data_IF_705842356490
#
_entry.id   IF_705842356490
#
_cell.length_a   1.000
_cell.length_b   1.000
_cell.length_c   1.000
_cell.angle_alpha   90.00
_cell.angle_beta   90.00
_cell.angle_gamma   90.00
#
_symmetry.space_group_name_H-M   'P 1'
#
loop_
_entity.id
_entity.type
_entity.pdbx_description
1 polymer ?
#
# COMPACT_ATOMS: atom_id res chain seq x y z
N UNK A 1 11.88 13.44 5.13
CA UNK A 1 11.82 12.81 4.09
C UNK A 1 13.25 12.14 3.87
N UNK A 2 13.37 10.45 3.72
CA UNK A 2 14.51 10.36 3.16
C UNK A 2 14.89 9.58 1.94
N UNK A 3 15.63 8.87 1.20
CA UNK A 3 15.35 8.37 -0.10
C UNK A 3 16.61 7.27 0.10
N UNK A 4 16.62 6.34 -0.94
CA UNK A 4 17.46 4.86 -0.82
C UNK A 4 17.48 4.56 -2.04
N UNK A 5 18.14 4.01 -2.29
CA UNK A 5 18.46 3.13 -3.87
C UNK A 5 18.04 1.61 -3.69
N UNK A 6 17.27 0.82 -4.63
CA UNK A 6 17.30 -0.40 -4.83
C UNK A 6 17.17 -0.70 -6.33
N UNK A 7 18.13 -1.77 -6.92
CA UNK A 7 18.38 -2.09 -8.32
C UNK A 7 18.42 -1.00 -8.70
N UNK A 8 19.62 0.31 -8.35
CA UNK A 8 19.84 1.41 -8.98
C UNK A 8 18.87 2.95 -9.39
N UNK A 9 17.40 2.07 -9.02
CA UNK A 9 16.09 3.10 -8.46
C UNK A 9 16.43 3.59 -7.40
N UNK A 10 15.95 5.20 -7.61
CA UNK A 10 15.60 5.83 -6.15
C UNK A 10 14.16 5.26 -5.72
N UNK A 11 13.92 5.08 -4.35
CA UNK A 11 12.98 4.98 -3.57
C UNK A 11 12.97 5.92 -2.89
N UNK A 12 12.07 6.58 -2.11
CA UNK A 12 11.48 8.04 -1.37
C UNK A 12 10.33 7.57 -0.67
N UNK A 13 10.52 7.70 1.10
CA UNK A 13 9.74 7.37 2.07
C UNK A 13 9.81 9.12 2.48
N UNK A 14 8.78 8.62 3.82
CA UNK A 14 8.96 9.92 4.95
C UNK A 14 8.99 9.12 6.30
N UNK A 15 9.20 9.22 6.99
CA UNK A 15 9.21 8.89 8.24
C UNK A 15 8.65 10.10 9.58
N UNK A 16 8.27 9.77 10.29
CA UNK A 16 7.27 10.42 11.35
C UNK A 16 7.72 9.66 12.82
N UNK A 17 7.97 10.26 13.73
CA UNK A 17 8.50 9.67 15.38
C UNK A 17 9.23 9.09 15.36
N UNK A 18 10.19 8.95 16.33
CA UNK A 18 12.07 8.33 16.78
C UNK A 18 11.24 7.26 17.73
N UNK A 19 10.04 6.54 17.84
CA UNK A 19 9.57 5.30 18.57
C UNK A 19 10.31 3.99 18.41
N UNK A 20 10.50 3.05 19.12
CA UNK A 20 11.32 2.15 18.88
C UNK A 20 10.12 1.14 18.41
N UNK A 21 9.16 1.66 18.41
CA UNK A 21 8.03 0.23 17.88
C UNK A 21 7.81 1.25 16.33
N UNK A 22 8.27 0.51 15.28
CA UNK A 22 8.86 0.76 14.10
C UNK A 22 7.35 -0.10 12.94
N UNK A 23 6.96 1.04 12.10
CA UNK A 23 5.39 0.33 11.19
C UNK A 23 5.86 1.14 10.06
N UNK A 24 5.85 0.32 8.41
CA UNK A 24 6.14 0.74 7.84
C UNK A 24 4.99 0.76 7.49
N UNK A 25 4.32 1.58 6.14
CA UNK A 25 3.49 1.81 5.61
C UNK A 25 3.41 1.83 4.02
N UNK A 26 2.71 1.29 3.37
CA UNK A 26 2.69 0.49 2.16
C UNK A 26 1.48 1.65 1.48
N UNK A 27 1.72 2.35 0.20
CA UNK A 27 0.21 3.07 -0.44
C UNK A 27 -0.71 1.84 -1.32
N UNK A 28 -1.88 2.32 -1.58
CA UNK A 28 -2.63 1.84 -3.00
C UNK A 28 -1.99 1.87 -4.10
N UNK A 29 -2.66 0.69 -4.88
CA UNK A 29 -2.34 0.98 -6.28
C UNK A 29 -2.53 2.56 -6.86
N UNK A 30 -1.27 3.25 -7.65
CA UNK A 30 -1.47 4.28 -8.66
C UNK A 30 -1.54 5.44 -7.52
N UNK A 31 -1.67 5.33 -6.03
CA UNK A 31 -1.23 6.25 -5.09
C UNK A 31 -0.02 6.59 -4.84
N UNK A 32 0.23 7.21 -3.55
CA UNK A 32 1.75 7.38 -2.51
C UNK A 32 1.58 7.51 -1.92
N UNK A 33 2.25 8.05 -0.85
CA UNK A 33 2.58 8.03 0.64
C UNK A 33 1.96 8.84 1.41
N UNK A 34 1.41 9.95 0.90
CA UNK A 34 0.46 10.87 1.09
C UNK A 34 -0.98 10.49 1.67
N UNK A 35 -1.24 9.67 1.34
CA UNK A 35 -2.46 8.78 1.54
C UNK A 35 -2.57 8.53 3.27
N UNK A 36 -1.25 8.61 3.83
CA UNK A 36 -1.29 8.52 4.98
C UNK A 36 -0.77 9.73 6.02
N UNK A 37 -0.46 10.63 5.34
CA UNK A 37 -0.45 12.07 6.23
C UNK A 37 -1.19 12.71 6.73
N UNK A 38 -2.29 12.29 6.97
CA UNK A 38 -3.23 12.54 8.43
C UNK A 38 -3.35 11.36 9.58
N UNK A 39 -3.00 10.36 9.18
CA UNK A 39 -2.94 8.42 10.28
C UNK A 39 -1.20 8.48 10.60
N UNK A 40 -0.74 9.22 9.66
CA UNK A 40 1.18 9.04 9.97
C UNK A 40 1.48 9.86 11.56
N UNK A 41 1.38 11.35 11.63
CA UNK A 41 1.39 11.99 12.74
C UNK A 41 0.93 11.65 14.04
N UNK A 42 -0.73 10.81 13.98
CA UNK A 42 -1.31 10.38 15.06
C UNK A 42 -0.67 9.27 15.68
N UNK A 43 -0.51 8.24 14.38
CA UNK A 43 -0.03 6.82 14.62
C UNK A 43 1.80 7.40 15.57
N UNK A 44 2.56 8.32 15.14
CA UNK A 44 3.86 9.22 15.77
C UNK A 44 3.51 9.46 17.29
N UNK A 45 2.82 10.22 17.36
CA UNK A 45 2.47 10.97 18.55
C UNK A 45 1.70 9.81 19.79
N UNK A 46 1.55 8.65 19.47
CA UNK A 46 1.63 7.26 20.26
C UNK A 46 2.42 6.65 20.58
N UNK A 47 3.75 7.09 20.14
CA UNK A 47 4.92 6.22 20.66
C UNK A 47 5.61 5.57 19.73
N UNK A 48 4.94 5.47 18.35
CA UNK A 48 5.80 5.08 17.10
C UNK A 48 6.62 5.51 16.04
N UNK A 49 7.63 4.56 15.49
CA UNK A 49 8.16 5.61 14.03
C UNK A 49 7.43 4.69 12.93
N UNK A 50 7.12 5.56 12.30
CA UNK A 50 5.98 5.82 11.28
C UNK A 50 6.55 5.98 9.78
N UNK A 51 6.73 5.09 8.94
CA UNK A 51 7.59 4.28 7.79
C UNK A 51 6.32 4.73 6.64
N UNK A 52 6.08 6.11 6.18
CA UNK A 52 5.60 5.93 4.16
C UNK A 52 6.13 5.98 3.18
N UNK A 53 6.28 4.69 2.68
CA UNK A 53 7.28 4.22 1.74
C UNK A 53 6.27 5.22 0.16
N UNK A 54 7.14 5.36 -0.69
CA UNK A 54 6.24 5.40 -2.49
C UNK A 54 7.22 4.41 -2.86
N UNK A 55 6.64 2.88 -3.27
CA UNK A 55 6.98 2.23 -4.30
C UNK A 55 7.44 2.60 -5.53
N UNK A 56 8.83 1.77 -6.50
CA UNK A 56 8.98 1.95 -7.34
C UNK A 56 7.59 2.09 -8.53
N UNK A 57 7.46 3.34 -9.32
CA UNK A 57 6.56 3.53 -10.03
C UNK A 57 5.39 4.72 -9.75
N UNK A 58 5.87 4.75 -8.45
CA UNK A 58 4.51 5.65 -7.63
C UNK A 58 5.40 7.04 -7.17
N UNK A 59 4.73 8.01 -6.50
CA UNK A 59 5.07 9.17 -5.69
C UNK A 59 6.35 10.06 -6.63
N UNK A 60 7.03 9.68 -5.28
CA UNK A 60 8.53 10.13 -5.72
C UNK A 60 9.64 9.13 -6.01
N UNK A 61 9.25 8.18 -5.82
CA UNK A 61 10.14 7.27 -6.45
C UNK A 61 10.35 6.87 -7.84
N UNK A 62 11.56 6.85 -8.57
CA UNK A 62 11.63 6.80 -10.01
C UNK A 62 10.31 5.86 -10.30
N UNK A 63 10.26 6.20 -11.92
CA UNK A 63 8.91 5.49 -12.63
C UNK A 63 9.83 5.01 -13.90
N UNK A 64 10.11 3.75 -13.62
CA UNK A 64 10.48 3.00 -15.21
C UNK A 64 9.15 2.57 -15.75
N UNK A 65 9.31 2.24 -17.22
CA UNK A 65 8.36 1.97 -18.38
C UNK A 65 8.57 1.21 -18.86
N UNK A 66 9.50 0.49 -17.82
CA UNK A 66 9.29 -1.75 -17.77
C UNK A 66 8.78 -2.35 -16.85
N UNK A 67 7.71 -3.45 -17.75
CA UNK A 67 6.28 -3.51 -16.89
C UNK A 67 7.07 -4.80 -16.24
N UNK A 68 8.68 -5.70 -16.20
CA UNK A 68 9.21 -5.98 -15.68
C UNK A 68 9.93 -6.07 -13.81
N UNK A 69 9.42 -4.94 -13.84
CA UNK A 69 9.96 -4.14 -12.90
C UNK A 69 8.63 -3.93 -11.42
N UNK A 70 7.81 -4.84 -12.15
CA UNK A 70 6.54 -4.38 -10.97
C UNK A 70 5.88 -5.67 -11.07
N UNK A 71 5.94 -6.30 -9.63
CA UNK A 71 5.47 -7.69 -9.11
C UNK A 71 4.82 -7.31 -7.90
N UNK A 72 4.33 -8.07 -7.21
CA UNK A 72 4.32 -8.07 -5.59
C UNK A 72 5.85 -8.50 -5.11
N UNK A 73 6.40 -10.01 -5.44
CA UNK A 73 8.09 -10.14 -4.96
C UNK A 73 9.04 -9.28 -4.88
N UNK A 74 8.73 -8.29 -6.26
CA UNK A 74 9.59 -6.90 -6.60
C UNK A 74 8.87 -6.11 -5.48
N UNK A 75 7.86 -5.48 -5.39
CA UNK A 75 7.88 -4.66 -3.75
C UNK A 75 7.97 -5.18 -2.57
N UNK A 76 7.71 -6.39 -2.51
CA UNK A 76 8.06 -6.80 -1.32
C UNK A 76 9.47 -6.80 -0.58
N UNK A 77 10.66 -7.49 -1.79
CA UNK A 77 11.88 -6.46 -1.39
C UNK A 77 12.14 -5.22 -1.57
N UNK A 78 11.26 -4.72 -1.90
CA UNK A 78 11.89 -3.17 -1.79
C UNK A 78 11.25 -2.63 -0.55
N UNK A 79 10.35 -3.14 0.41
CA UNK A 79 9.86 -3.36 1.87
C UNK A 79 11.33 -3.75 2.35
N UNK A 80 11.90 -4.80 1.93
CA UNK A 80 12.95 -5.43 2.58
C UNK A 80 14.14 -4.77 2.89
N UNK A 81 14.34 -4.01 1.68
CA UNK A 81 15.66 -3.00 1.40
C UNK A 81 15.37 -2.04 2.08
N UNK A 82 14.34 -1.84 2.71
CA UNK A 82 14.26 -0.01 2.87
C UNK A 82 14.74 -0.38 4.42
N UNK A 83 13.83 -2.07 4.54
CA UNK A 83 14.73 -2.15 6.37
C UNK A 83 16.07 -2.04 6.29
N UNK A 84 16.92 -2.78 5.72
CA UNK A 84 17.80 -3.07 5.41
C UNK A 84 18.62 -1.37 5.54
N UNK A 85 18.34 -0.43 4.37
CA UNK A 85 18.68 0.72 4.91
C UNK A 85 18.68 1.65 5.90
N UNK A 86 17.35 1.27 6.96
CA UNK A 86 17.08 2.06 8.23
C UNK A 86 17.83 1.22 8.95
N UNK A 87 18.56 -0.07 8.85
CA UNK A 87 19.14 -0.56 9.96
C UNK A 87 18.21 -1.41 10.70
N UNK A 88 16.74 -1.81 10.33
CA UNK A 88 16.00 -2.39 10.96
C UNK A 88 16.13 -4.02 10.52
N UNK A 89 15.74 -4.62 11.87
CA UNK A 89 16.18 -6.52 11.48
C UNK A 89 14.46 -6.61 10.71
N UNK A 90 13.47 -6.03 11.61
CA UNK A 90 12.23 -6.13 11.25
C UNK A 90 11.17 -5.27 11.59
N UNK A 91 10.00 -5.16 11.05
CA UNK A 91 9.11 -3.75 11.42
C UNK A 91 7.59 -4.54 10.97
N UNK A 92 6.79 -3.58 11.95
CA UNK A 92 5.44 -4.05 11.39
C UNK A 92 5.38 -3.49 10.58
N UNK A 93 4.14 -4.04 9.60
CA UNK A 93 4.27 -3.80 7.69
C UNK A 93 3.00 -3.86 7.32
N UNK A 94 2.78 -3.05 6.55
CA UNK A 94 1.00 -2.96 5.90
C UNK A 94 0.77 -1.98 5.39
N UNK A 95 -0.64 -1.84 5.10
CA UNK A 95 -0.70 -0.71 4.29
C UNK A 95 -2.65 -0.92 3.26
N UNK A 96 -2.37 -0.18 2.71
CA UNK A 96 -4.04 0.02 1.87
C UNK A 96 -3.88 -0.95 0.27
N UNK A 97 -4.48 -1.57 0.18
CA UNK A 97 -4.52 -2.70 -0.92
C UNK A 97 -3.19 -3.20 -1.44
N UNK A 98 -2.71 -2.81 -2.69
CA UNK A 98 -1.52 -2.83 -2.95
C UNK A 98 -0.71 -2.93 -1.83
N UNK A 99 -0.50 -2.24 -0.88
CA UNK A 99 0.13 -2.20 0.10
C UNK A 99 -0.42 -3.22 1.11
N UNK A 100 -1.52 -3.77 1.15
CA UNK A 100 -2.12 -5.01 2.24
C UNK A 100 -0.97 -6.24 1.16
N UNK A 101 -1.53 -6.34 0.18
CA UNK A 101 -0.99 -7.36 -0.50
C UNK A 101 0.68 -7.47 -0.47
N UNK A 102 1.11 -6.42 -0.49
CA UNK A 102 2.73 -6.39 -0.63
C UNK A 102 3.60 -6.73 1.12
N UNK A 103 2.15 -6.27 1.80
CA UNK A 103 2.86 -6.97 3.40
C UNK A 103 2.87 -8.48 3.51
N UNK A 104 2.05 -9.17 2.99
CA UNK A 104 1.40 -10.39 2.85
C UNK A 104 2.36 -10.96 2.04
N UNK A 105 2.54 -10.78 0.92
CA UNK A 105 4.15 -11.57 0.56
C UNK A 105 5.21 -10.97 0.80
N UNK A 106 5.47 -9.92 1.48
CA UNK A 106 6.76 -10.12 2.63
C UNK A 106 6.57 -11.10 3.61
N UNK A 107 5.50 -11.17 4.47
CA UNK A 107 5.20 -12.24 5.62
C UNK A 107 5.55 -13.67 5.16
N UNK A 108 5.34 -13.67 3.60
CA UNK A 108 5.58 -15.59 3.01
C UNK A 108 6.60 -15.50 2.82
N UNK A 109 7.44 -14.59 1.94
CA UNK A 109 8.27 -14.59 1.50
C UNK A 109 9.91 -14.48 2.51
N UNK A 110 9.48 -13.72 3.21
CA UNK A 110 10.59 -13.08 4.29
C UNK A 110 10.10 -12.27 5.60
N UNK A 111 9.71 -14.11 6.63
CA UNK A 111 8.49 -13.98 8.05
C UNK A 111 9.63 -13.04 8.92
N UNK A 112 10.65 -13.54 8.57
CA UNK A 112 11.46 -12.87 10.17
C UNK A 112 11.30 -10.85 9.53
N UNK A 113 11.25 -10.59 8.75
CA UNK A 113 11.25 -9.05 8.38
C UNK A 113 10.00 -8.42 8.71
N UNK A 114 8.47 -9.42 8.89
CA UNK A 114 7.31 -8.89 9.46
C UNK A 114 7.43 -9.12 10.77
N UNK A 115 7.39 -8.11 11.71
CA UNK A 115 7.18 -8.60 13.30
C UNK A 115 5.06 -8.89 13.66
N UNK A 116 4.33 -7.75 12.56
CA UNK A 116 3.10 -7.90 12.85
C UNK A 116 2.45 -7.28 11.14
N UNK A 117 1.60 -7.74 11.29
CA UNK A 117 0.64 -7.23 9.66
C UNK A 117 -0.14 -5.92 10.02
N UNK A 118 -0.44 -5.18 9.13
CA UNK A 118 -1.14 -3.70 9.42
C UNK A 118 -2.03 -4.26 7.56
N UNK A 119 -3.28 -4.92 7.46
CA UNK A 119 -3.83 -4.87 6.09
C UNK A 119 -5.45 -4.37 6.52
N UNK A 120 -4.92 -3.42 5.23
CA UNK A 120 -6.45 -2.54 4.82
C UNK A 120 -6.38 -3.07 3.24
N UNK A 121 -7.79 -3.27 2.88
CA UNK A 121 -8.25 -3.31 1.70
C UNK A 121 -7.98 -4.77 0.94
N UNK A 122 -7.62 -5.68 1.82
CA UNK A 122 -6.60 -6.77 1.00
C UNK A 122 -7.44 -7.34 -0.53
N UNK A 123 -6.51 -7.47 -1.34
CA UNK A 123 -7.37 -7.83 -2.99
C UNK A 123 -7.18 -9.28 -3.07
N UNK A 124 -7.90 -10.31 -2.67
CA UNK A 124 -7.61 -11.94 -2.80
C UNK A 124 -8.45 -12.26 -3.78
N UNK A 125 -9.12 -13.55 -3.20
CA UNK A 125 -9.52 -14.50 -4.65
C UNK A 125 -10.99 -13.78 -5.05
N UNK A 126 -11.24 -12.94 -4.03
CA UNK A 126 -12.97 -12.69 -4.49
C UNK A 126 -12.99 -11.16 -4.79
N UNK A 127 -11.60 -10.60 -5.11
CA UNK A 127 -11.72 -9.10 -5.41
C UNK A 127 -10.97 -9.09 -6.81
N UNK A 128 -10.48 -10.00 -7.51
CA UNK A 128 -9.64 -9.97 -9.25
C UNK A 128 -10.46 -10.03 -9.95
N UNK A 129 -12.03 -10.37 -9.96
CA UNK A 129 -12.92 -9.88 -11.11
C UNK A 129 -12.91 -8.48 -11.29
N UNK A 130 -13.54 -8.05 -9.90
CA UNK A 130 -13.67 -6.04 -9.37
C UNK A 130 -12.51 -5.48 -9.92
N UNK A 131 -10.84 -5.66 -9.27
CA UNK A 131 -9.60 -5.54 -9.80
C UNK A 131 -9.30 -5.62 -11.20
N UNK A 132 -9.87 -6.48 -11.96
CA UNK A 132 -9.78 -6.60 -13.36
C UNK A 132 -10.30 -5.84 -14.13
N UNK A 133 -11.78 -5.78 -13.86
CA UNK A 133 -12.73 -4.99 -14.32
C UNK A 133 -12.78 -3.44 -13.99
N UNK A 134 -12.05 -3.11 -12.88
CA UNK A 134 -11.58 -1.31 -12.99
C UNK A 134 -10.30 -0.82 -13.48
N UNK A 135 -9.26 -1.67 -13.54
CA UNK A 135 -7.98 -1.36 -13.99
C UNK A 135 -7.68 -1.77 -15.45
N UNK A 136 -8.73 -2.88 -15.98
CA UNK A 136 -8.19 -2.79 -17.42
C UNK A 136 -8.75 -1.91 -18.43
N UNK A 137 -10.14 -1.57 -18.13
CA UNK A 137 -10.25 0.08 -18.87
C UNK A 137 -9.08 1.26 -18.66
N UNK A 138 -8.18 1.24 -17.56
CA UNK A 138 -7.33 2.18 -17.37
C UNK A 138 -6.20 2.36 -17.87
N UNK A 139 -5.65 0.68 -17.88
CA UNK A 139 -4.80 0.24 -18.60
C UNK A 139 -4.74 0.69 -20.10
N UNK A 140 -6.57 0.19 -20.71
CA UNK A 140 -6.22 0.56 -21.88
C UNK A 140 -6.37 1.66 -22.43
N UNK A 141 -7.19 2.60 -21.64
CA UNK A 141 -7.14 3.93 -21.61
C UNK A 141 -5.78 4.67 -22.10
N UNK A 142 -5.27 4.70 -20.74
CA UNK A 142 -3.34 5.36 -20.45
C UNK A 142 -2.93 4.72 -22.17
N UNK A 143 -2.89 3.78 -22.60
CA UNK A 143 -2.40 3.14 -24.00
C UNK A 143 -2.81 3.55 -25.05
N UNK A 144 -4.28 3.56 -25.12
CA UNK A 144 -4.83 4.33 -26.24
C UNK A 144 -4.73 5.96 -26.52
N UNK A 145 -4.88 6.19 -25.25
CA UNK A 145 -4.71 8.07 -25.39
C UNK A 145 -4.15 8.55 -24.95
N UNK A 146 -2.25 7.83 -24.82
CA UNK A 146 -1.23 8.56 -24.20
C UNK A 146 -0.97 10.28 -24.08
N UNK A 147 -1.15 10.78 -25.48
CA UNK A 147 -0.92 12.05 -25.44
C UNK A 147 -2.01 12.69 -24.70
N UNK A 148 -3.28 12.47 -24.50
CA UNK A 148 -4.60 13.01 -23.99
C UNK A 148 -4.20 12.64 -22.45
N UNK A 149 -3.45 11.94 -21.82
CA UNK A 149 -3.20 11.76 -20.41
C UNK A 149 -1.96 12.40 -20.16
N UNK A 150 -1.22 12.33 -20.76
CA UNK A 150 0.39 13.25 -20.33
C UNK A 150 -0.02 14.90 -20.72
N UNK A 151 -1.25 15.32 -21.59
CA UNK A 151 -1.62 16.53 -20.94
C UNK A 151 -2.25 16.48 -20.30
N UNK A 152 -3.33 16.21 -20.04
CA UNK A 152 -4.31 16.10 -18.75
C UNK A 152 -3.25 16.15 -17.30
N UNK A 153 -2.17 15.03 -17.14
CA UNK A 153 -1.24 15.23 -15.90
C UNK A 153 -0.20 17.00 -15.96
N UNK A 154 0.25 16.91 -17.19
CA UNK A 154 0.64 18.26 -17.37
C UNK A 154 0.14 19.65 -16.79
N UNK A 155 -1.53 19.56 -17.01
CA UNK A 155 -2.03 20.25 -16.87
C UNK A 155 -2.78 20.33 -15.58
N UNK A 156 -2.77 19.28 -15.20
CA UNK A 156 -3.48 19.05 -13.57
C UNK A 156 -2.07 18.95 -12.48
N UNK A 157 -0.81 19.28 -12.59
CA UNK A 157 0.15 19.44 -12.34
C UNK A 157 0.50 21.15 -11.82
N UNK A 158 -0.35 22.07 -12.68
CA UNK A 158 -0.18 22.91 -12.32
C UNK A 158 -1.18 23.78 -11.55
N UNK A 159 -2.16 23.21 -10.79
CA UNK A 159 -3.35 23.63 -9.84
C UNK A 159 -2.05 22.88 -8.26
N UNK A 160 -2.70 24.45 -8.08
CA UNK A 160 -2.20 24.56 -6.36
C UNK A 160 -2.50 23.09 -5.30
N UNK A 161 -1.63 22.74 -4.69
CA UNK A 161 -2.31 21.55 -3.30
C UNK A 161 -2.98 22.62 -2.17
N UNK A 162 -4.14 21.99 -2.19
CA UNK A 162 -5.39 23.01 -1.30
C UNK A 162 -5.88 22.64 -0.11
N UNK A 163 -6.51 21.08 -0.38
CA UNK A 163 -7.20 20.10 0.06
C UNK A 163 -6.78 18.80 0.15
N UNK A 164 -6.57 17.89 1.22
CA UNK A 164 -6.06 16.65 1.16
C UNK A 164 -6.62 16.00 0.28
N UNK A 165 -8.03 15.81 0.03
CA UNK A 165 -8.95 14.91 -0.98
C UNK A 165 -8.76 15.35 -2.19
N UNK A 166 -8.79 16.61 -2.27
CA UNK A 166 -8.67 16.91 -3.87
C UNK A 166 -7.10 16.87 -4.23
N UNK A 167 -6.65 16.53 -3.55
CA UNK A 167 -5.34 16.08 -4.03
C UNK A 167 -4.28 14.91 -3.66
N UNK A 168 -5.28 14.21 -3.34
CA UNK A 168 -5.17 12.57 -3.58
C UNK A 168 -5.96 12.20 -4.55
N UNK A 169 -6.96 12.80 -5.15
CA UNK A 169 -7.51 12.60 -6.34
C UNK A 169 -6.65 12.67 -7.82
N UNK A 170 -6.37 14.48 -7.09
CA UNK A 170 -5.56 15.25 -8.53
C UNK A 170 -3.74 13.97 -8.79
N UNK A 171 -3.63 13.85 -7.55
CA UNK A 171 -2.50 13.22 -7.70
C UNK A 171 -2.50 12.00 -8.54
N UNK A 172 -3.48 10.88 -8.35
CA UNK A 172 -4.08 9.72 -9.12
C UNK A 172 -3.62 10.39 -10.78
N UNK A 173 -5.09 11.43 -10.65
CA UNK A 173 -4.86 12.00 -11.97
C UNK A 173 -3.65 12.62 -12.91
N UNK A 174 -2.37 12.70 -11.86
CA UNK A 174 -1.36 13.32 -12.28
C UNK A 174 -0.86 12.82 -12.72
N UNK A 175 -0.56 10.90 -12.48
CA UNK A 175 0.45 9.94 -13.02
C UNK A 175 0.80 10.23 -14.64
N UNK A 176 2.00 9.70 -14.53
CA UNK A 176 2.21 9.87 -16.19
C UNK A 176 2.29 8.38 -16.80
N UNK A 177 1.62 8.21 -17.78
CA UNK A 177 0.54 7.38 -18.44
C UNK A 177 1.82 6.17 -18.95
N UNK A 178 2.76 6.44 -19.16
CA UNK A 178 4.01 5.28 -19.50
C UNK A 178 4.47 4.55 -18.37
N UNK A 179 4.89 4.97 -17.45
CA UNK A 179 5.28 4.50 -15.57
C UNK A 179 3.85 3.74 -15.54
N UNK A 180 2.63 4.49 -15.46
CA UNK A 180 1.64 4.25 -14.94
C UNK A 180 1.02 2.57 -15.47
N UNK A 181 1.01 2.73 -17.30
CA UNK A 181 0.68 1.85 -17.65
C UNK A 181 1.72 0.61 -17.42
N UNK A 182 2.91 0.70 -17.17
CA UNK A 182 3.83 -0.34 -17.00
C UNK A 182 3.50 -1.27 -15.67
N UNK A 183 2.92 -0.30 -14.62
CA UNK A 183 2.73 -1.25 -13.41
C UNK A 183 1.34 -1.67 -13.76
N UNK A 184 1.02 -1.12 -13.65
CA UNK A 184 -0.59 -2.38 -14.35
C UNK A 184 0.07 -3.09 -14.92
N UNK A 185 0.51 -3.00 -16.08
CA UNK A 185 0.72 -4.19 -16.70
C UNK A 185 1.23 -5.14 -15.60
N UNK A 186 2.12 -4.98 -15.24
CA UNK A 186 3.02 -5.95 -14.62
C UNK A 186 2.38 -6.56 -13.53
N UNK A 187 1.41 -5.71 -12.64
CA UNK A 187 0.44 -6.48 -11.96
C UNK A 187 -0.68 -7.24 -11.91
N UNK A 188 -1.12 -7.17 -13.52
CA UNK A 188 -2.56 -7.68 -13.95
C UNK A 188 -2.18 -8.42 -14.70
N UNK A 189 -0.76 -8.89 -14.89
CA UNK A 189 0.36 -9.94 -15.36
C UNK A 189 0.43 -11.13 -14.72
N UNK A 190 1.11 -10.61 -13.51
CA UNK A 190 1.33 -11.16 -12.05
C UNK A 190 0.25 -12.08 -11.62
N UNK A 191 1.00 -12.44 -10.51
CA UNK A 191 0.40 -12.63 -8.73
C UNK A 191 0.05 -11.71 -8.44
N UNK A 192 -1.05 -11.08 -7.55
CA UNK A 192 -1.71 -10.67 -6.74
C UNK A 192 -1.86 -10.51 -5.08
N UNK A 193 -1.85 -11.46 -5.00
CA UNK A 193 -1.14 -12.04 -4.18
C UNK A 193 -1.07 -13.47 -3.49
N UNK A 194 -0.40 -13.65 -2.33
CA UNK A 194 0.19 -15.08 -1.82
C UNK A 194 -1.34 -15.80 -2.42
N UNK A 195 -0.61 -17.09 -2.85
CA UNK A 195 -1.74 -18.33 -2.82
C UNK A 195 -2.02 -18.49 -1.27
N UNK A 196 -3.25 -19.32 -1.26
CA UNK A 196 -4.10 -19.80 0.42
C UNK A 196 -3.03 -20.10 0.85
N UNK A 197 -2.48 -21.41 0.61
CA UNK A 197 -1.53 -22.46 1.22
C UNK A 197 -0.41 -21.78 1.87
N UNK A 198 0.38 -20.29 1.01
CA UNK A 198 1.25 -19.42 1.81
C UNK A 198 0.62 -18.73 2.52
N UNK A 199 -0.71 -17.92 2.61
CA UNK A 199 -0.93 -17.08 3.69
C UNK A 199 -1.21 -18.11 5.01
N UNK A 200 -1.88 -19.07 4.91
CA UNK A 200 -2.15 -20.44 5.94
C UNK A 200 -0.90 -20.48 6.72
N UNK A 201 0.51 -20.11 6.25
CA UNK A 201 1.85 -20.08 6.95
C UNK A 201 2.47 -19.03 7.68
N UNK A 202 1.40 -18.48 7.40
CA UNK A 202 1.68 -16.40 8.29
C UNK A 202 1.45 -16.80 9.63
N UNK A 203 2.54 -16.19 10.54
CA UNK A 203 2.20 -16.79 12.29
C UNK A 203 1.80 -15.45 12.32
N UNK A 204 2.47 -14.50 12.31
CA UNK A 204 2.39 -12.95 11.93
C UNK A 204 1.57 -12.68 12.95
N UNK A 205 0.76 -12.02 13.75
CA UNK A 205 -0.39 -11.28 14.15
C UNK A 205 -0.69 -10.22 12.99
N UNK A 206 -1.80 -9.92 12.97
CA UNK A 206 -2.37 -9.41 12.20
C UNK A 206 -3.86 -8.84 12.15
N UNK A 207 -3.79 -7.45 11.83
CA UNK A 207 -5.03 -5.98 11.91
C UNK A 207 -5.33 -6.01 10.87
N UNK A 208 -6.26 -6.84 10.44
CA UNK A 208 -7.46 -6.62 8.76
C UNK A 208 -8.15 -5.82 9.41
N UNK A 209 -8.66 -4.23 8.03
CA UNK A 209 -9.35 -3.68 7.91
C UNK A 209 -10.33 -4.03 6.97
N UNK A 210 -11.49 -4.53 6.96
CA UNK A 210 -12.52 -4.64 5.89
C UNK A 210 -13.74 -3.58 5.66
N UNK A 211 -14.03 -3.36 4.75
CA UNK A 211 -14.95 -2.30 4.69
C UNK A 211 -16.36 -3.06 3.92
N UNK A 212 -17.39 -2.85 4.55
CA UNK A 212 -18.66 -3.48 3.75
C UNK A 212 -19.21 -3.28 2.92
N UNK A 213 -19.04 -1.80 2.35
CA UNK A 213 -19.59 -0.94 0.87
C UNK A 213 -18.47 -0.99 0.16
N UNK A 214 -17.49 -1.44 -0.42
CA UNK A 214 -16.56 -1.50 -1.13
C UNK A 214 -16.62 -2.25 -2.32
N UNK A 215 -16.75 -1.43 -3.19
CA UNK A 215 -17.29 -2.06 -4.94
C UNK A 215 -15.58 -2.60 -5.37
N UNK A 216 -14.64 -2.81 -5.09
CA UNK A 216 -13.86 -3.34 -5.46
C UNK A 216 -12.48 -3.84 -4.59
N UNK A 217 -12.59 -3.69 -3.45
CA UNK A 217 -12.50 -4.69 -2.57
C UNK A 217 -13.46 -5.51 -1.71
N UNK A 218 -14.03 -6.79 -1.50
CA UNK A 218 -15.16 -7.63 -1.13
C UNK A 218 -14.77 -7.63 -0.27
N UNK A 219 -15.26 -7.33 1.38
CA UNK A 219 -15.41 -7.35 1.91
C UNK A 219 -14.91 -9.00 2.90
N UNK A 220 -15.48 -10.28 2.21
CA UNK A 220 -15.47 -11.55 2.21
C UNK A 220 -13.81 -11.41 2.09
N UNK A 221 -12.92 -10.85 1.29
CA UNK A 221 -11.65 -11.51 1.15
C UNK A 221 -10.88 -10.87 2.62
N UNK A 222 -11.11 -9.54 3.07
CA UNK A 222 -10.93 -9.34 4.49
C UNK A 222 -11.50 -10.46 5.82
N UNK A 223 -12.73 -10.85 5.33
CA UNK A 223 -13.07 -11.76 6.47
C UNK A 223 -12.49 -13.20 6.12
N UNK A 224 -12.30 -13.98 4.84
CA UNK A 224 -11.48 -14.82 4.61
C UNK A 224 -10.03 -14.94 5.17
N UNK A 225 -9.31 -13.53 5.04
CA UNK A 225 -8.21 -13.25 5.60
C UNK A 225 -7.44 -13.58 7.27
N UNK A 226 -8.77 -13.19 7.90
CA UNK A 226 -9.36 -13.31 9.11
C UNK A 226 -9.41 -14.60 9.91
N UNK A 227 -9.76 -15.56 9.10
CA UNK A 227 -9.70 -16.78 9.22
C UNK A 227 -8.72 -17.49 8.78
N UNK A 228 -8.06 -17.66 7.65
CA UNK A 228 -6.93 -18.08 7.26
C UNK A 228 -5.80 -17.88 8.68
N UNK A 229 -5.37 -16.62 8.80
CA UNK A 229 -4.79 -16.25 9.95
C UNK A 229 -4.48 -16.58 10.72
N UNK A 230 -3.70 -17.61 11.47
CA UNK A 230 -3.91 -18.10 13.11
C UNK A 230 -4.02 -16.75 14.10
N UNK A 231 -3.25 -15.34 13.76
CA UNK A 231 -3.95 -14.84 14.65
C UNK A 231 -4.68 -12.87 14.13
N UNK A 232 -5.31 -13.38 13.47
CA UNK A 232 -5.91 -12.69 12.34
C UNK A 232 -6.94 -11.94 13.26
N UNK A 233 -7.01 -10.42 13.71
CA UNK A 233 -7.96 -9.63 14.07
C UNK A 233 -8.85 -8.49 12.56
N UNK A 234 -10.11 -8.97 12.53
CA UNK A 234 -10.75 -7.96 12.00
C UNK A 234 -11.66 -6.98 12.70
N UNK A 235 -11.39 -5.80 11.95
CA UNK A 235 -12.04 -4.58 12.45
C UNK A 235 -13.06 -3.96 11.23
N UNK A 236 -13.98 -3.92 11.40
CA UNK A 236 -14.88 -3.13 10.29
C UNK A 236 -14.91 -1.80 9.98
N UNK A 237 -14.00 -1.64 8.74
CA UNK A 237 -14.45 0.50 8.76
C UNK A 237 -16.29 0.70 8.21
N UNK A 238 -16.57 2.10 8.56
CA UNK A 238 -17.88 2.53 8.00
C UNK A 238 -17.76 2.87 6.65
N UNK A 239 -16.55 3.20 5.83
CA UNK A 239 -16.91 3.46 4.89
C UNK A 239 -15.18 3.49 4.17
N UNK A 240 -14.92 3.07 2.59
CA UNK A 240 -13.43 3.50 2.20
C UNK A 240 -12.96 4.43 2.56
N UNK A 241 -13.48 5.55 2.94
CA UNK A 241 -12.94 6.85 3.76
C UNK A 241 -12.35 7.16 4.73
N UNK A 242 -13.25 6.22 5.86
CA UNK A 242 -13.12 6.35 6.87
C UNK A 242 -11.28 6.78 7.28
N UNK A 243 -10.50 5.87 7.20
CA UNK A 243 -9.46 6.26 8.00
C UNK A 243 -8.92 7.03 6.85
N UNK A 244 -8.89 7.98 5.61
CA UNK A 244 -8.92 8.90 5.08
C UNK A 244 -9.43 10.19 5.54
N UNK A 245 -10.50 10.21 5.94
CA UNK A 245 -11.46 11.56 6.33
C UNK A 245 -11.42 11.76 7.99
N UNK A 246 -11.99 10.76 8.69
CA UNK A 246 -12.04 10.82 9.77
C UNK A 246 -11.10 9.35 11.20
N UNK A 247 -9.76 9.91 10.26
CA UNK A 247 -9.18 8.28 11.11
C UNK A 247 -9.09 7.77 12.21
N UNK A 248 -9.59 8.43 13.32
CA UNK A 248 -9.19 8.41 14.67
C UNK A 248 -9.10 7.55 15.54
N UNK A 249 -10.90 6.80 15.02
CA UNK A 249 -11.22 4.96 15.91
C UNK A 249 -9.93 4.54 14.61
N UNK A 250 -9.99 4.54 13.44
CA UNK A 250 -8.80 3.12 13.00
C UNK A 250 -7.53 3.38 13.23
N UNK A 251 -7.17 4.60 13.12
CA UNK A 251 -5.90 5.04 14.29
C UNK A 251 -5.72 4.60 15.73
N UNK A 252 -6.91 4.19 16.19
CA UNK A 252 -6.99 3.92 18.09
C UNK A 252 -6.91 2.29 17.77
N UNK A 253 -7.30 1.73 17.01
CA UNK A 253 -7.38 0.59 16.35
C UNK A 253 -6.03 -0.21 16.56
N UNK A 254 -5.28 0.30 15.26
CA UNK A 254 -3.73 0.43 15.10
C UNK A 254 -2.76 0.67 16.43
N UNK A 255 -3.21 1.49 17.26
CA UNK A 255 -2.22 1.88 17.95
C UNK A 255 -2.68 1.33 19.11
N UNK A 256 -3.59 0.22 19.91
CA UNK A 256 -3.78 -1.04 20.45
C UNK A 256 -3.14 -1.89 20.09
N UNK A 257 -3.20 -2.36 18.85
CA UNK A 257 -2.75 -3.80 17.97
C UNK A 257 -0.94 -3.19 18.11
N UNK A 258 -0.85 -2.26 18.07
CA UNK A 258 1.02 -1.77 18.26
C UNK A 258 1.19 -2.20 19.17
N UNK A 259 0.36 -1.66 20.72
CA UNK A 259 0.84 -1.74 21.67
C UNK A 259 0.81 -2.96 22.55
N UNK A 260 0.17 -3.74 22.10
CA UNK A 260 0.23 -5.54 22.20
C UNK A 260 0.93 -6.26 21.67
N UNK A 261 1.88 -6.05 21.04
CA UNK A 261 3.15 -6.73 20.58
C UNK A 261 4.35 -6.11 20.99
N UNK A 262 4.53 -5.19 22.11
CA UNK A 262 5.30 -4.68 22.86
C UNK A 262 5.93 -5.88 23.71
#
# INVERSE_FOLDING_TARGET
MGEFRYEGHRISYDSYGEGERVLVLVHGLLMNRRMFERSAPELAAAGNRVICVDLLGHGRSDRPEDLRLYSMPLFARQVAALLDHLELASAVVGGTSLGANVALELATRDPERARALFIEMPVLDNALPAVAGAFTPVLLGLRAARPAFEFTSRLTSLIPRTNYLVDIGLDWVRQRPGPSGAVLEGLLLGETAPHREQRLKIKQPALIVGHSRDPVHPFSDSGMLAEELEDGRLVVASSIFEWRLRPARLTAELVAFLAELA
#
